data_IF_537158842647
#
_entry.id   IF_537158842647
#
_cell.length_a   1.000
_cell.length_b   1.000
_cell.length_c   1.000
_cell.angle_alpha   90.00
_cell.angle_beta   90.00
_cell.angle_gamma   90.00
#
_symmetry.space_group_name_H-M   'P 1'
#
loop_
_entity.id
_entity.type
_entity.pdbx_description
1 polymer ?
#
# COMPACT_ATOMS: atom_id res chain seq x y z
N UNK A 1 9.22 12.75 4.26
CA UNK A 1 9.78 13.13 5.16
C UNK A 1 8.23 13.01 6.39
N UNK A 2 8.14 13.57 7.14
CA UNK A 2 6.95 13.28 8.09
C UNK A 2 5.11 13.65 7.76
N UNK A 3 5.41 14.34 6.42
CA UNK A 3 4.40 14.80 6.06
C UNK A 3 3.34 13.71 5.21
N UNK A 4 4.98 13.25 4.47
CA UNK A 4 4.63 11.51 3.58
C UNK A 4 3.69 10.53 4.68
N UNK A 5 4.17 10.27 6.13
CA UNK A 5 3.70 9.46 7.00
C UNK A 5 2.05 10.02 7.31
N UNK A 6 1.86 11.15 8.02
CA UNK A 6 0.44 11.62 7.76
C UNK A 6 -0.62 11.76 6.83
N UNK A 7 0.19 11.76 5.44
CA UNK A 7 -0.58 11.47 4.59
C UNK A 7 -1.05 9.96 3.82
N UNK A 8 0.23 8.94 4.05
CA UNK A 8 0.45 7.65 4.45
C UNK A 8 -0.95 6.96 5.16
N UNK A 9 -0.77 7.54 6.42
CA UNK A 9 -1.92 7.00 7.24
C UNK A 9 -3.24 7.58 7.11
N UNK A 10 -3.39 8.76 6.41
CA UNK A 10 -4.38 8.97 5.97
C UNK A 10 -5.28 7.87 5.03
N UNK A 11 -4.39 7.51 3.84
CA UNK A 11 -4.91 6.80 2.96
C UNK A 11 -5.40 5.63 3.15
N UNK A 12 -4.41 4.82 4.80
CA UNK A 12 -4.67 3.72 5.29
C UNK A 12 -6.31 3.75 6.00
N UNK A 13 -6.05 4.43 6.73
CA UNK A 13 -7.59 4.37 7.83
C UNK A 13 -8.61 4.92 6.15
N UNK A 14 -8.44 5.39 5.21
CA UNK A 14 -10.17 5.60 4.25
C UNK A 14 -9.88 4.16 3.32
N UNK A 15 -9.14 3.63 3.12
CA UNK A 15 -9.19 2.27 2.29
C UNK A 15 -9.52 0.83 3.40
N UNK A 16 -8.89 1.69 4.67
CA UNK A 16 -9.50 0.51 5.71
C UNK A 16 -11.11 0.56 5.98
N UNK A 17 -11.49 1.37 6.07
CA UNK A 17 -13.18 1.51 6.04
C UNK A 17 -13.78 1.05 4.99
N UNK A 18 -13.31 1.65 3.97
CA UNK A 18 -14.07 1.14 2.88
C UNK A 18 -14.13 -0.44 3.07
N UNK A 19 -13.12 -0.92 3.02
CA UNK A 19 -12.98 -2.69 3.09
C UNK A 19 -13.59 -2.73 4.25
N UNK A 20 -14.11 -2.55 5.63
CA UNK A 20 -14.80 -3.13 6.43
C UNK A 20 -16.20 -3.07 5.91
N UNK A 21 -16.42 -1.73 5.76
CA UNK A 21 -17.65 -1.54 4.92
C UNK A 21 -18.41 -2.57 3.85
N UNK A 22 -17.72 -2.75 2.77
CA UNK A 22 -18.23 -4.03 1.99
C UNK A 22 -17.79 -5.29 2.44
N UNK A 23 -17.11 -5.57 3.44
CA UNK A 23 -16.78 -7.02 3.84
C UNK A 23 -18.07 -6.94 4.77
N UNK A 24 -18.47 -6.35 5.58
CA UNK A 24 -19.56 -6.56 7.00
C UNK A 24 -20.55 -6.33 5.76
N UNK A 25 -21.01 -5.68 4.58
CA UNK A 25 -22.18 -5.81 4.14
C UNK A 25 -22.25 -7.59 3.40
N UNK A 26 -21.27 -8.00 3.10
CA UNK A 26 -20.88 -9.28 2.53
C UNK A 26 -21.06 -10.16 3.69
N UNK A 27 -21.50 -10.04 4.44
CA UNK A 27 -21.66 -11.28 5.92
C UNK A 27 -20.19 -11.88 6.46
N UNK A 28 -19.42 -11.16 5.77
CA UNK A 28 -17.90 -12.09 6.34
C UNK A 28 -17.51 -10.67 7.66
N UNK A 29 -16.85 -11.53 8.99
CA UNK A 29 -16.36 -10.89 9.70
C UNK A 29 -14.92 -10.82 9.58
N UNK A 30 -14.53 -9.62 9.25
CA UNK A 30 -12.92 -8.91 8.85
C UNK A 30 -11.73 -9.22 10.04
N UNK A 31 -10.50 -9.87 10.13
CA UNK A 31 -9.67 -9.40 11.13
C UNK A 31 -8.54 -8.62 10.40
N UNK A 32 -9.04 -7.48 10.02
CA UNK A 32 -8.02 -6.60 9.52
C UNK A 32 -6.69 -6.25 9.73
N UNK A 33 -6.46 -6.48 11.19
CA UNK A 33 -4.88 -5.99 11.62
C UNK A 33 -4.06 -7.16 10.93
N UNK A 34 -4.28 -8.66 10.64
CA UNK A 34 -3.80 -8.95 10.05
C UNK A 34 -3.54 -9.07 8.75
N UNK A 35 -4.30 -8.74 7.75
CA UNK A 35 -4.55 -8.25 6.34
C UNK A 35 -3.92 -7.02 6.14
N UNK A 36 -3.86 -6.06 6.66
CA UNK A 36 -3.15 -5.18 7.42
C UNK A 36 -2.08 -4.91 7.18
N UNK A 37 -1.18 -5.83 7.91
CA UNK A 37 0.12 -6.08 7.98
C UNK A 37 0.96 -6.36 6.52
N UNK A 38 0.05 -6.76 5.91
CA UNK A 38 0.37 -7.66 4.25
C UNK A 38 0.06 -6.76 3.71
N UNK A 39 -1.03 -5.50 3.83
CA UNK A 39 -1.02 -4.92 2.84
C UNK A 39 -0.08 -3.38 2.85
N UNK A 40 0.13 -3.48 3.94
CA UNK A 40 1.46 -2.34 4.57
C UNK A 40 2.66 -2.83 4.19
N UNK A 41 3.00 -3.90 3.80
CA UNK A 41 4.58 -4.75 3.12
C UNK A 41 4.22 -4.31 1.63
N UNK A 42 2.82 -4.43 0.80
CA UNK A 42 2.79 -4.43 -0.43
C UNK A 42 3.20 -2.54 -0.96
N UNK A 43 2.22 -1.85 0.22
CA UNK A 43 2.33 -0.07 -0.13
C UNK A 43 3.48 0.38 -0.08
N UNK A 44 4.76 -0.45 1.21
CA UNK A 44 5.71 0.37 1.05
C UNK A 44 6.75 -0.38 0.25
N UNK A 45 6.92 -1.54 -0.24
CA UNK A 45 7.61 -2.49 -1.20
C UNK A 45 7.36 -1.54 -2.85
N UNK A 46 6.04 -1.01 -3.12
CA UNK A 46 5.25 -0.46 -4.05
C UNK A 46 6.10 1.22 -3.74
N UNK A 47 5.91 2.16 -2.93
CA UNK A 47 6.80 3.13 -2.63
C UNK A 47 8.65 3.30 -3.07
N UNK A 48 8.83 2.16 -2.79
CA UNK A 48 10.65 2.03 -2.66
C UNK A 48 10.49 1.55 -3.94
N UNK A 49 10.12 0.37 -4.63
CA UNK A 49 9.88 0.35 -6.00
C UNK A 49 9.70 1.76 -7.11
N UNK A 50 8.71 2.54 -6.61
CA UNK A 50 9.01 3.99 -7.34
C UNK A 50 9.93 5.23 -7.10
N UNK A 51 10.60 5.15 -5.93
CA UNK A 51 11.52 5.69 -5.85
C UNK A 51 13.17 5.45 -6.59
N UNK A 52 13.26 3.91 -6.44
CA UNK A 52 14.03 3.22 -7.08
C UNK A 52 14.39 3.93 -8.27
N UNK A 53 12.51 3.68 -9.40
CA UNK A 53 12.67 3.81 -10.38
C UNK A 53 13.03 5.17 -10.90
N UNK A 54 12.42 6.25 -10.14
CA UNK A 54 13.29 7.71 -10.25
C UNK A 54 14.53 8.25 -10.08
N UNK A 55 15.49 7.28 -10.06
CA UNK A 55 16.85 7.86 -9.88
C UNK A 55 17.43 7.52 -11.29
N UNK A 56 18.37 8.55 -11.15
CA UNK A 56 19.30 8.69 -12.78
C UNK A 56 19.30 7.56 -13.32
N UNK A 57 19.75 6.67 -12.38
CA UNK A 57 20.36 5.46 -13.11
C UNK A 57 19.87 4.08 -12.97
N UNK A 58 18.01 4.42 -13.00
CA UNK A 58 16.88 3.20 -13.21
C UNK A 58 17.09 3.21 -14.40
N UNK A 59 16.48 2.09 -15.01
CA UNK A 59 16.14 1.39 -16.27
C UNK A 59 14.46 1.17 -16.53
N UNK A 60 14.03 0.93 -17.56
CA UNK A 60 12.69 1.75 -17.90
C UNK A 60 11.91 0.84 -17.23
N UNK A 61 12.03 -0.47 -17.01
CA UNK A 61 11.23 -1.49 -16.75
C UNK A 61 11.68 -1.95 -15.36
N UNK A 62 12.77 -1.40 -14.26
CA UNK A 62 13.00 -1.71 -13.24
C UNK A 62 11.47 -1.20 -11.99
N UNK A 63 10.57 -0.30 -12.73
CA UNK A 63 9.23 -0.26 -11.86
C UNK A 63 8.14 -1.13 -12.31
N UNK A 64 7.95 -1.70 -13.55
CA UNK A 64 7.47 -2.78 -13.26
C UNK A 64 7.66 -4.20 -12.91
N UNK A 65 9.15 -4.21 -12.50
CA UNK A 65 9.95 -5.13 -12.21
C UNK A 65 9.72 -4.93 -10.37
N UNK A 66 9.55 -3.89 -10.09
CA UNK A 66 9.37 -3.97 -8.52
C UNK A 66 8.11 -3.97 -8.09
N UNK A 67 6.91 -3.77 -8.86
CA UNK A 67 5.97 -3.49 -8.77
C UNK A 67 5.02 -5.26 -8.48
N UNK A 68 6.10 -6.15 -9.36
CA UNK A 68 5.21 -7.13 -9.89
C UNK A 68 5.63 -8.47 -8.53
N UNK A 69 6.64 -7.90 -7.68
CA UNK A 69 7.39 -8.79 -6.53
C UNK A 69 6.43 -9.34 -5.38
#
# INVERSE_FOLDING_TARGET
GKEGIELGQCVYEIYNHDLEERVSKAGVNLLLSKWMLELEKVFYGNIVAFDTAMLPEAKPDDLQTGIRK
#
